data_IF_508539882418
#
_entry.id   IF_508539882418
#
_cell.length_a   1.000
_cell.length_b   1.000
_cell.length_c   1.000
_cell.angle_alpha   90.00
_cell.angle_beta   90.00
_cell.angle_gamma   90.00
#
_symmetry.space_group_name_H-M   'P 1'
#
loop_
_entity.id
_entity.type
_entity.pdbx_description
1 polymer ?
#
# COMPACT_ATOMS: atom_id res chain seq x y z
N UNK A 1 -10.12 -26.83 -33.82
CA UNK A 1 -8.98 -28.20 -33.59
C UNK A 1 -8.64 -28.62 -32.49
N UNK A 2 -8.72 -29.65 -31.78
CA UNK A 2 -8.46 -29.82 -30.55
C UNK A 2 -6.58 -29.22 -30.46
N UNK A 3 -6.29 -29.91 -31.63
CA UNK A 3 -4.61 -29.90 -31.34
C UNK A 3 -4.06 -27.86 -31.07
N UNK A 4 -5.25 -26.94 -31.99
CA UNK A 4 -4.72 -25.30 -31.46
C UNK A 4 -4.55 -24.88 -29.95
N UNK A 5 -5.88 -25.59 -29.09
CA UNK A 5 -6.20 -25.52 -27.95
C UNK A 5 -5.04 -26.08 -27.17
N UNK A 6 -4.12 -27.32 -27.62
CA UNK A 6 -3.10 -27.77 -26.52
C UNK A 6 -1.60 -26.93 -26.96
N UNK A 7 -1.73 -26.82 -28.19
CA UNK A 7 -0.50 -25.44 -28.76
C UNK A 7 -0.69 -24.31 -27.81
N UNK A 8 -1.82 -23.95 -27.83
CA UNK A 8 -2.44 -22.34 -26.55
C UNK A 8 -1.73 -22.49 -25.04
N UNK A 9 -2.48 -24.03 -24.80
CA UNK A 9 -2.06 -24.17 -23.35
C UNK A 9 -0.94 -24.51 -23.11
N UNK A 10 -0.25 -25.05 -23.68
CA UNK A 10 1.60 -25.06 -23.94
C UNK A 10 2.57 -24.15 -23.67
N UNK A 11 2.07 -22.89 -24.89
CA UNK A 11 2.61 -21.58 -25.34
C UNK A 11 2.25 -20.94 -23.42
N UNK A 12 0.99 -20.87 -23.52
CA UNK A 12 0.67 -20.04 -21.97
C UNK A 12 1.02 -20.73 -20.64
N UNK A 13 1.85 -22.31 -20.49
CA UNK A 13 2.58 -22.92 -19.86
C UNK A 13 4.09 -22.17 -19.90
N UNK A 14 4.31 -22.48 -21.02
CA UNK A 14 6.12 -21.48 -20.96
C UNK A 14 6.72 -20.06 -20.80
N UNK A 15 5.65 -19.45 -20.33
CA UNK A 15 5.16 -18.00 -20.69
C UNK A 15 5.08 -17.60 -19.35
N UNK A 16 3.98 -18.58 -18.33
CA UNK A 16 4.74 -18.48 -16.29
C UNK A 16 5.52 -19.59 -16.05
N UNK A 17 6.10 -20.19 -17.12
CA UNK A 17 7.44 -20.73 -15.91
C UNK A 17 8.41 -19.56 -16.53
N UNK A 18 8.60 -19.29 -17.75
CA UNK A 18 9.55 -18.15 -17.72
C UNK A 18 9.03 -16.90 -16.81
N UNK A 19 8.11 -16.37 -16.85
CA UNK A 19 7.44 -14.97 -15.57
C UNK A 19 8.08 -15.62 -14.13
N UNK A 20 7.88 -16.78 -14.06
CA UNK A 20 8.40 -17.49 -12.83
C UNK A 20 9.97 -17.39 -12.13
N UNK A 21 10.22 -18.08 -13.44
CA UNK A 21 11.53 -17.72 -13.62
C UNK A 21 12.60 -16.52 -13.90
N UNK A 22 11.67 -15.57 -14.25
CA UNK A 22 12.49 -14.07 -14.22
C UNK A 22 11.85 -13.26 -13.03
N UNK A 23 10.67 -13.45 -12.20
CA UNK A 23 10.38 -13.04 -11.03
C UNK A 23 11.68 -13.41 -9.73
N UNK A 24 11.83 -15.33 -10.08
CA UNK A 24 12.27 -15.31 -8.78
C UNK A 24 14.16 -15.05 -9.28
N UNK A 25 14.57 -14.80 -11.00
CA UNK A 25 15.95 -13.80 -10.59
C UNK A 25 16.40 -12.77 -10.46
N UNK A 26 15.28 -11.41 -10.07
CA UNK A 26 15.21 -10.65 -10.17
C UNK A 26 14.48 -10.01 -8.35
N UNK A 27 14.22 -10.70 -7.73
CA UNK A 27 13.57 -10.90 -6.69
C UNK A 27 14.13 -12.18 -5.54
N UNK A 28 14.67 -11.80 -4.45
CA UNK A 28 15.37 -12.46 -3.43
C UNK A 28 14.16 -12.63 -2.05
N UNK A 29 13.66 -13.81 -2.54
CA UNK A 29 12.42 -14.54 -1.86
C UNK A 29 12.94 -14.58 -0.32
N UNK A 30 14.38 -14.94 -0.58
CA UNK A 30 15.17 -15.05 0.60
C UNK A 30 15.41 -14.11 1.47
N UNK A 31 15.13 -13.14 1.38
CA UNK A 31 15.89 -11.97 1.87
C UNK A 31 15.47 -12.12 3.35
N UNK A 32 15.97 -11.98 4.90
CA UNK A 32 14.87 -12.16 6.11
C UNK A 32 14.81 -10.59 6.37
N UNK A 33 14.88 -9.41 5.23
CA UNK A 33 14.04 -8.19 5.46
C UNK A 33 12.48 -9.02 5.93
N UNK A 34 12.00 -9.79 4.99
CA UNK A 34 10.68 -10.29 4.76
C UNK A 34 9.87 -10.64 6.28
N UNK A 35 10.79 -11.53 6.49
CA UNK A 35 10.52 -12.02 7.77
C UNK A 35 10.70 -10.83 8.92
N UNK A 36 11.82 -9.87 9.27
CA UNK A 36 12.07 -8.92 9.82
C UNK A 36 10.88 -7.92 9.83
N UNK A 37 10.22 -7.47 8.42
CA UNK A 37 8.84 -6.64 8.65
C UNK A 37 7.84 -7.23 9.01
N UNK A 38 7.58 -8.34 9.49
CA UNK A 38 6.80 -9.03 9.21
C UNK A 38 6.33 -9.57 10.80
N UNK A 39 7.79 -9.76 11.64
CA UNK A 39 8.13 -9.72 12.48
C UNK A 39 8.19 -8.26 13.59
N UNK A 40 7.98 -6.96 13.03
CA UNK A 40 8.05 -6.06 13.87
C UNK A 40 6.90 -5.42 13.37
N UNK A 41 6.42 -5.35 12.25
CA UNK A 41 5.09 -4.28 11.86
C UNK A 41 3.87 -5.34 12.35
N UNK A 42 3.41 -6.59 12.59
CA UNK A 42 2.48 -7.04 12.31
C UNK A 42 2.17 -6.64 13.84
N UNK A 43 0.50 -5.98 14.31
CA UNK A 43 0.26 -5.58 15.56
C UNK A 43 0.16 -7.15 16.69
N UNK A 44 0.09 -8.00 16.53
CA UNK A 44 -0.32 -9.41 17.56
C UNK A 44 1.50 -9.70 17.73
N UNK A 45 2.11 -9.84 17.16
CA UNK A 45 3.55 -10.40 17.47
C UNK A 45 4.31 -8.42 18.26
N UNK A 46 4.07 -7.37 18.13
CA UNK A 46 4.36 -6.41 18.12
C UNK A 46 3.68 -6.22 19.47
N UNK A 47 2.72 -5.91 19.99
CA UNK A 47 2.33 -6.11 21.56
C UNK A 47 2.43 -7.04 22.23
N UNK A 48 2.75 -8.64 21.40
CA UNK A 48 3.41 -9.52 22.46
C UNK A 48 5.01 -9.55 22.70
N UNK A 49 5.55 -8.08 21.97
CA UNK A 49 7.06 -7.89 22.33
C UNK A 49 8.13 -9.34 21.48
N UNK A 50 7.69 -9.98 20.58
CA UNK A 50 8.11 -10.86 20.62
C UNK A 50 9.70 -10.56 19.82
N UNK A 51 9.92 -9.01 19.15
CA UNK A 51 10.98 -8.94 18.36
C UNK A 51 11.63 -8.26 19.83
N UNK A 52 12.18 -8.51 20.44
CA UNK A 52 13.00 -7.82 21.76
C UNK A 52 13.68 -6.16 21.34
N UNK A 53 14.56 -6.30 20.83
CA UNK A 53 15.60 -5.16 20.33
C UNK A 53 15.31 -4.95 18.48
N UNK A 54 15.07 -3.79 18.29
CA UNK A 54 15.36 -3.26 16.78
C UNK A 54 16.73 -3.02 16.22
N UNK A 55 17.96 -3.45 17.23
CA UNK A 55 19.22 -3.14 16.06
C UNK A 55 19.25 -4.00 15.02
N UNK A 56 18.74 -5.34 15.04
CA UNK A 56 18.30 -5.65 13.56
C UNK A 56 18.40 -4.93 12.32
N UNK A 57 16.97 -3.71 12.44
CA UNK A 57 16.44 -2.98 11.37
C UNK A 57 17.72 -1.89 11.34
N UNK A 58 17.99 -1.00 12.42
CA UNK A 58 19.05 -0.24 12.45
C UNK A 58 20.28 -0.76 11.66
N UNK A 59 20.79 -1.74 11.90
CA UNK A 59 21.99 -2.81 10.72
C UNK A 59 21.68 -3.22 9.37
N UNK A 60 20.38 -3.24 9.33
CA UNK A 60 19.88 -3.33 7.58
C UNK A 60 19.48 -2.11 7.02
N UNK A 61 19.30 -0.77 7.37
CA UNK A 61 19.13 0.27 7.28
C UNK A 61 19.54 1.16 7.98
N UNK A 62 21.58 1.31 7.22
CA UNK A 62 22.38 2.44 8.22
C UNK A 62 21.85 4.07 7.80
N UNK A 63 20.90 4.06 6.83
CA UNK A 63 20.96 5.47 6.65
C UNK A 63 19.82 5.70 7.14
N UNK A 64 18.80 5.44 8.16
CA UNK A 64 17.75 5.68 9.06
C UNK A 64 18.86 6.28 10.14
N UNK A 65 17.98 7.87 9.80
CA UNK A 65 18.66 9.09 11.00
C UNK A 65 17.94 8.53 11.84
N UNK A 66 18.03 7.75 13.05
CA UNK A 66 18.14 7.95 14.57
C UNK A 66 18.54 8.54 15.57
N UNK A 67 17.97 9.56 15.68
CA UNK A 67 18.49 10.28 16.62
C UNK A 67 19.07 9.72 18.06
N UNK A 68 18.65 8.72 18.53
CA UNK A 68 19.03 7.91 20.49
C UNK A 68 18.44 6.84 20.08
N UNK A 69 19.10 6.05 20.05
CA UNK A 69 19.12 4.26 19.55
C UNK A 69 18.86 3.71 21.58
N UNK A 70 19.15 4.42 22.33
CA UNK A 70 18.83 3.53 23.67
C UNK A 70 16.86 4.33 24.05
N UNK A 71 16.52 5.48 23.54
CA UNK A 71 15.70 5.86 23.76
C UNK A 71 14.28 5.43 22.97
N UNK A 72 15.35 4.71 22.02
CA UNK A 72 14.18 3.90 20.61
C UNK A 72 13.98 2.57 21.70
N UNK A 73 14.86 1.62 22.20
CA UNK A 73 14.58 0.35 22.91
C UNK A 73 13.37 0.87 24.36
N UNK A 74 13.55 1.70 24.66
CA UNK A 74 12.92 2.36 25.58
C UNK A 74 11.63 2.58 25.30
N UNK A 75 11.50 2.88 23.97
CA UNK A 75 9.64 3.80 23.58
C UNK A 75 9.65 1.95 23.25
N UNK A 76 10.32 1.37 22.69
CA UNK A 76 9.75 -0.08 21.59
C UNK A 76 9.05 -0.79 23.10
N UNK A 77 10.03 -0.99 24.24
CA UNK A 77 9.72 -1.59 25.23
C UNK A 77 8.42 -0.82 25.95
N UNK A 78 8.08 0.78 26.14
CA UNK A 78 7.11 1.09 26.67
C UNK A 78 5.43 1.18 25.78
N UNK A 79 5.59 0.97 23.99
CA UNK A 79 4.74 0.36 23.52
C UNK A 79 3.99 -1.03 23.58
N UNK A 80 5.04 -1.86 23.81
CA UNK A 80 4.66 -3.12 24.75
C UNK A 80 3.98 -3.22 25.69
N UNK A 81 3.76 -2.47 26.74
CA UNK A 81 3.67 -2.24 27.95
C UNK A 81 1.82 -1.64 27.97
N UNK A 82 1.89 -1.18 26.77
CA UNK A 82 0.38 -0.55 26.69
C UNK A 82 -0.91 -1.15 27.10
N UNK A 83 -1.61 -0.52 27.54
CA UNK A 83 -2.88 -1.35 28.00
C UNK A 83 -4.13 -0.71 26.26
N UNK A 84 -3.74 -2.00 25.72
CA UNK A 84 -4.42 -2.16 24.47
C UNK A 84 -5.79 -2.18 24.35
N UNK A 85 -6.08 -2.63 25.31
CA UNK A 85 -7.72 -2.77 25.87
C UNK A 85 -8.74 -1.50 26.24
N UNK A 86 -7.77 -0.10 27.05
CA UNK A 86 -8.32 0.98 27.13
C UNK A 86 -7.95 1.44 25.88
N UNK A 87 -7.25 1.39 25.08
CA UNK A 87 -7.22 2.01 23.53
C UNK A 87 -7.99 2.26 22.48
N UNK A 88 -9.42 1.20 22.78
CA UNK A 88 -9.97 0.37 21.84
C UNK A 88 -9.05 -0.39 20.48
N UNK A 89 -8.17 -0.76 21.16
CA UNK A 89 -7.25 -1.49 19.54
C UNK A 89 -7.58 -3.00 19.69
N UNK A 90 -8.22 -3.58 18.70
CA UNK A 90 -8.08 -5.28 18.47
C UNK A 90 -6.99 -5.47 17.65
N UNK A 91 -5.86 -6.00 17.66
CA UNK A 91 -5.33 -7.13 17.60
C UNK A 91 -5.07 -7.17 16.06
N UNK A 92 -6.67 -7.47 15.40
CA UNK A 92 -7.10 -7.42 14.05
C UNK A 92 -6.85 -6.21 13.04
N UNK A 93 -6.25 -4.84 14.11
CA UNK A 93 -6.42 -3.68 13.22
C UNK A 93 -5.58 -4.00 11.87
N UNK A 94 -5.82 -3.36 10.63
CA UNK A 94 -4.75 -3.32 9.78
C UNK A 94 -3.67 -2.63 10.16
N UNK A 95 -2.38 -2.83 9.62
CA UNK A 95 -1.09 -2.75 10.09
C UNK A 95 -1.03 -1.22 10.01
N UNK A 96 -1.22 -0.76 9.02
CA UNK A 96 -1.30 0.57 8.68
C UNK A 96 -2.26 1.39 9.67
N UNK A 97 -3.36 0.99 10.02
CA UNK A 97 -4.31 2.11 11.29
C UNK A 97 -3.51 1.47 12.53
N UNK A 98 -3.22 0.75 12.62
CA UNK A 98 -2.50 0.41 14.14
C UNK A 98 -1.46 1.30 14.62
N UNK A 99 -0.34 1.05 13.71
CA UNK A 99 1.26 1.98 13.53
C UNK A 99 0.65 3.54 13.63
N UNK A 100 -0.35 3.97 12.76
CA UNK A 100 -0.99 5.22 12.51
C UNK A 100 -1.65 5.89 14.17
N UNK A 101 -2.22 4.67 14.82
CA UNK A 101 -2.98 4.92 16.15
C UNK A 101 -1.80 5.46 17.15
N UNK A 102 -0.53 3.86 17.51
CA UNK A 102 0.02 4.50 18.14
C UNK A 102 0.96 5.56 17.70
N UNK A 103 1.91 6.19 16.44
CA UNK A 103 2.58 7.04 16.28
C UNK A 103 1.71 8.57 16.50
N UNK A 104 0.47 8.39 16.66
CA UNK A 104 -0.19 9.62 17.08
C UNK A 104 -0.48 9.86 18.39
N UNK A 105 0.09 9.29 19.37
CA UNK A 105 -0.03 9.04 20.63
C UNK A 105 0.77 10.39 21.09
N UNK A 106 0.08 11.55 22.28
CA UNK A 106 0.72 11.84 22.95
C UNK A 106 1.16 11.93 24.17
N UNK A 107 1.72 12.60 25.15
CA UNK A 107 2.35 12.31 26.38
C UNK A 107 1.13 13.47 26.98
N UNK A 108 1.53 13.52 28.51
CA UNK A 108 0.56 14.69 29.06
C UNK A 108 0.96 15.75 29.27
N UNK A 109 2.05 16.46 28.79
CA UNK A 109 2.67 17.42 27.71
C UNK A 109 2.39 17.85 26.60
N UNK A 110 1.65 17.04 25.69
CA UNK A 110 1.29 17.21 24.52
C UNK A 110 2.51 17.08 23.02
N UNK A 111 3.81 16.23 23.71
CA UNK A 111 4.98 16.26 22.63
C UNK A 111 4.55 14.10 22.37
N UNK A 112 5.14 14.20 21.02
CA UNK A 112 4.93 12.78 20.61
C UNK A 112 5.69 11.68 21.59
N UNK A 113 4.68 10.92 21.84
CA UNK A 113 4.93 9.84 22.91
C UNK A 113 5.82 9.15 22.46
N UNK A 114 6.32 8.96 21.22
CA UNK A 114 7.23 7.75 20.27
C UNK A 114 8.07 8.16 19.39
N UNK A 115 8.85 9.12 19.44
CA UNK A 115 9.48 10.19 18.56
C UNK A 115 10.77 9.17 17.43
N UNK A 116 11.01 8.36 18.22
CA UNK A 116 12.39 7.75 17.40
C UNK A 116 11.49 6.50 16.98
N UNK A 117 10.88 5.51 17.55
CA UNK A 117 10.31 4.77 17.28
C UNK A 117 9.15 5.06 15.52
N UNK A 118 8.68 6.39 15.82
CA UNK A 118 7.74 6.41 14.69
C UNK A 118 8.58 6.55 13.26
N UNK A 119 10.06 7.34 13.51
CA UNK A 119 10.93 6.99 12.19
C UNK A 119 11.38 5.97 11.56
N UNK A 120 11.46 5.05 12.67
CA UNK A 120 11.97 3.68 12.11
C UNK A 120 10.59 2.77 11.41
N UNK A 121 9.05 2.83 12.32
CA UNK A 121 8.02 2.16 11.51
C UNK A 121 7.59 3.15 10.47
N UNK A 122 7.71 4.14 10.37
CA UNK A 122 7.58 5.27 8.61
C UNK A 122 8.27 4.39 7.66
N UNK A 123 9.77 4.75 7.84
CA UNK A 123 10.56 3.61 6.73
C UNK A 123 10.38 2.29 6.45
N UNK A 124 9.89 1.47 7.54
CA UNK A 124 9.53 0.09 7.55
C UNK A 124 7.95 -0.20 6.64
N UNK A 125 7.16 0.92 7.11
CA UNK A 125 5.58 1.47 6.46
C UNK A 125 5.95 1.23 5.40
N UNK A 126 7.08 2.13 4.57
CA UNK A 126 6.98 2.52 3.04
C UNK A 126 7.85 1.17 2.30
N UNK A 127 8.38 0.08 2.81
CA UNK A 127 8.56 -1.06 1.85
C UNK A 127 7.63 -1.83 1.76
N UNK A 128 7.47 -2.56 0.97
CA UNK A 128 6.39 -3.55 0.49
C UNK A 128 6.63 -4.94 1.09
N UNK A 129 5.53 -4.80 2.67
CA UNK A 129 5.66 -5.59 3.38
C UNK A 129 4.16 -6.77 3.37
N UNK A 130 3.18 -5.95 2.77
CA UNK A 130 2.25 -7.37 2.67
C UNK A 130 1.31 -6.77 1.21
N UNK A 131 0.65 -8.00 0.32
CA UNK A 131 0.02 -7.49 -0.51
C UNK A 131 -1.62 -6.79 -0.34
N UNK A 132 -1.51 -7.12 1.40
CA UNK A 132 -3.29 -6.28 1.55
C UNK A 132 -3.45 -4.84 0.74
N UNK A 133 -2.48 -4.06 1.05
CA UNK A 133 -2.74 -2.61 0.31
C UNK A 133 -2.97 -2.64 -0.92
N UNK A 134 -2.28 -3.76 -1.87
CA UNK A 134 -2.00 -4.01 -3.14
C UNK A 134 -3.69 -4.80 -3.83
N UNK A 135 -4.01 -5.55 -2.94
CA UNK A 135 -5.28 -6.77 -3.48
C UNK A 135 -6.56 -5.15 -2.80
N UNK A 136 -6.47 -4.57 -2.03
CA UNK A 136 -7.80 -3.44 -1.87
C UNK A 136 -7.72 -2.92 -2.56
N UNK A 137 -6.20 -2.03 -3.69
CA UNK A 137 -6.11 -1.31 -4.96
C UNK A 137 -6.70 -1.94 -5.74
N UNK A 138 -6.49 -3.33 -5.87
CA UNK A 138 -7.02 -4.66 -7.34
C UNK A 138 -8.57 -4.37 -7.09
N UNK A 139 -9.71 -5.10 -5.48
CA UNK A 139 -10.49 -4.86 -5.46
C UNK A 139 -11.37 -3.48 -5.79
N UNK A 140 -10.89 -2.15 -5.59
CA UNK A 140 -11.43 -0.88 -6.11
C UNK A 140 -11.09 -0.98 -7.31
N UNK A 141 -9.70 -1.54 -8.21
CA UNK A 141 -10.16 -1.18 -9.87
C UNK A 141 -11.08 -2.00 -10.18
N UNK A 142 -11.48 -3.53 -9.90
CA UNK A 142 -12.40 -4.33 -10.23
C UNK A 142 -13.98 -3.74 -10.03
N UNK A 143 -14.01 -2.79 -9.25
CA UNK A 143 -15.25 -2.23 -8.89
C UNK A 143 -15.43 -0.89 -10.21
N UNK A 144 -14.18 -0.07 -10.25
CA UNK A 144 -14.10 0.51 -11.52
C UNK A 144 -14.14 0.12 -12.23
N UNK A 145 -13.64 -1.46 -13.21
CA UNK A 145 -13.63 -1.85 -14.11
C UNK A 145 -14.89 -3.35 -14.19
N UNK A 146 -16.07 -2.90 -14.01
CA UNK A 146 -16.97 -4.15 -14.16
C UNK A 146 -16.89 -4.69 -15.54
N UNK A 147 -17.64 -6.07 -15.70
CA UNK A 147 -18.38 -6.69 -16.76
C UNK A 147 -18.48 -5.71 -17.91
N UNK A 148 -19.55 -5.00 -17.55
CA UNK A 148 -20.04 -4.01 -18.30
C UNK A 148 -19.64 -2.73 -18.75
N UNK A 149 -18.32 -2.27 -17.84
CA UNK A 149 -17.88 -1.42 -18.35
C UNK A 149 -16.08 -1.63 -17.90
N UNK A 150 -15.60 -2.78 -19.31
CA UNK A 150 -14.34 -3.31 -19.26
C UNK A 150 -13.08 -2.32 -20.24
N UNK A 151 -13.81 -1.12 -20.84
CA UNK A 151 -13.12 -0.41 -22.07
C UNK A 151 -12.73 0.66 -21.66
N UNK A 152 -12.30 0.84 -20.67
CA UNK A 152 -11.49 2.35 -19.92
C UNK A 152 -9.95 2.11 -20.51
N UNK A 153 -10.06 3.61 -20.94
CA UNK A 153 -8.43 4.04 -21.13
C UNK A 153 -7.55 3.90 -19.58
N UNK A 154 -6.27 3.69 -19.54
CA UNK A 154 -5.57 3.63 -18.17
C UNK A 154 -5.58 5.07 -17.72
N UNK A 155 -5.61 6.33 -18.28
CA UNK A 155 -5.88 7.76 -17.84
C UNK A 155 -7.46 8.36 -17.51
N UNK A 156 -8.20 6.90 -17.59
CA UNK A 156 -9.56 7.20 -17.56
C UNK A 156 -9.68 6.64 -16.04
N UNK A 157 -9.27 5.22 -16.11
CA UNK A 157 -8.58 4.25 -14.45
C UNK A 157 -8.27 5.42 -13.61
N UNK A 158 -7.33 5.76 -14.04
CA UNK A 158 -5.91 6.58 -13.10
C UNK A 158 -6.87 7.84 -12.12
N UNK A 159 -7.58 8.34 -13.03
CA UNK A 159 -8.27 9.23 -13.00
C UNK A 159 -9.27 9.08 -11.80
N UNK A 160 -10.28 8.03 -12.08
CA UNK A 160 -11.08 7.58 -11.36
C UNK A 160 -10.59 7.22 -10.11
N UNK A 161 -9.74 6.29 -10.11
CA UNK A 161 -8.83 6.05 -8.68
C UNK A 161 -8.48 7.32 -7.77
N UNK A 162 -7.87 8.29 -8.57
CA UNK A 162 -7.69 9.10 -8.14
C UNK A 162 -9.08 10.10 -7.31
N UNK A 163 -9.97 9.93 -8.44
CA UNK A 163 -11.30 10.68 -7.75
C UNK A 163 -11.71 10.00 -6.39
N UNK A 164 -11.74 9.05 -6.78
CA UNK A 164 -12.32 7.56 -5.55
C UNK A 164 -11.34 8.38 -4.32
N UNK A 165 -10.26 7.58 -4.24
CA UNK A 165 -9.70 8.46 -3.21
C UNK A 165 -9.64 9.96 -2.86
N UNK A 166 -10.08 10.56 -3.05
CA UNK A 166 -9.93 11.91 -2.93
C UNK A 166 -10.85 12.20 -2.16
N UNK A 167 -12.31 12.07 -3.10
CA UNK A 167 -13.76 12.15 -2.72
C UNK A 167 -14.29 10.80 -1.90
N UNK A 168 -14.27 11.16 -0.38
CA UNK A 168 -14.70 10.66 0.98
C UNK A 168 -16.58 10.31 0.93
N UNK A 169 -17.17 11.36 0.31
CA UNK A 169 -18.47 11.27 0.33
C UNK A 169 -18.69 12.26 -0.65
N UNK A 170 -19.41 11.72 -1.80
CA UNK A 170 -19.83 12.57 -3.08
C UNK A 170 -20.62 13.50 -2.62
N UNK A 171 -21.72 12.98 -1.89
CA UNK A 171 -22.99 13.76 -1.50
C UNK A 171 -22.30 15.25 -0.26
N UNK A 172 -21.76 15.24 0.15
CA UNK A 172 -20.99 16.70 0.78
C UNK A 172 -19.98 17.02 -0.12
N UNK A 173 -19.53 16.69 -1.37
CA UNK A 173 -18.45 17.15 -2.34
C UNK A 173 -18.82 18.00 -2.69
N UNK A 174 -17.99 19.07 -2.49
CA UNK A 174 -18.22 20.96 -3.01
C UNK A 174 -17.00 20.57 -3.55
N UNK A 175 -16.59 21.02 -4.75
CA UNK A 175 -16.10 21.55 -6.07
C UNK A 175 -15.15 22.61 -5.83
N UNK A 176 -13.69 22.63 -6.29
CA UNK A 176 -13.38 23.80 -5.84
C UNK A 176 -13.81 24.55 -7.08
N UNK A 177 -13.60 26.15 -6.78
CA UNK A 177 -13.67 26.68 -8.41
C UNK A 177 -13.32 27.01 -9.61
N UNK A 178 -10.90 26.36 -9.03
CA UNK A 178 -10.77 25.98 -10.20
C UNK A 178 -10.97 24.57 -11.26
N UNK A 179 -11.89 23.59 -9.98
CA UNK A 179 -12.35 22.30 -10.69
C UNK A 179 -13.49 23.01 -11.67
N UNK A 180 -14.36 23.83 -11.48
CA UNK A 180 -15.59 24.01 -12.02
C UNK A 180 -15.49 25.05 -13.14
N UNK A 181 -13.95 25.32 -13.59
CA UNK A 181 -13.47 26.03 -14.77
C UNK A 181 -12.88 25.06 -15.39
N UNK A 182 -12.78 24.03 -14.82
CA UNK A 182 -11.53 23.44 -15.94
C UNK A 182 -12.54 22.56 -16.67
N UNK A 183 -12.29 22.92 -17.92
CA UNK A 183 -12.82 22.57 -19.09
C UNK A 183 -11.91 21.16 -19.61
N UNK A 184 -12.78 19.95 -19.48
CA UNK A 184 -12.54 18.59 -19.97
C UNK A 184 -12.27 18.83 -21.27
N UNK A 185 -11.36 18.44 -21.94
CA UNK A 185 -10.80 18.26 -23.15
C UNK A 185 -11.38 16.48 -23.70
N UNK A 186 -12.99 16.40 -24.37
CA UNK A 186 -13.18 15.02 -24.84
C UNK A 186 -12.00 14.96 -26.06
N UNK A 187 -11.37 13.90 -26.07
CA UNK A 187 -10.56 13.52 -27.54
C UNK A 187 -11.58 13.22 -28.07
N UNK A 188 -11.67 13.62 -29.44
CA UNK A 188 -12.61 13.36 -30.76
C UNK A 188 -11.44 12.90 -31.32
N UNK A 189 -11.30 11.33 -30.59
CA UNK A 189 -10.54 10.45 -31.84
C UNK A 189 -11.79 9.97 -32.27
N UNK A 190 -12.10 10.31 -33.01
CA UNK A 190 -13.62 10.23 -34.29
C UNK A 190 -13.07 10.61 -36.03
N UNK A 191 -12.54 9.45 -36.29
CA UNK A 191 -12.17 9.68 -37.60
C UNK A 191 -13.42 10.21 -39.04
N UNK A 192 -12.82 11.00 -39.46
CA UNK A 192 -13.64 12.27 -40.25
C UNK A 192 -13.46 12.49 -41.67
N UNK A 193 -11.71 11.72 -42.48
CA UNK A 193 -11.89 12.04 -43.69
C UNK A 193 -12.82 11.22 -44.84
N UNK A 194 -13.51 12.30 -45.27
CA UNK A 194 -14.18 11.34 -45.80
C UNK A 194 -15.40 12.76 -46.80
N UNK A 195 -14.71 12.97 -47.95
CA UNK A 195 -15.36 13.63 -49.11
C UNK A 195 -16.91 14.31 -49.15
N UNK A 196 -17.35 15.61 -49.44
CA UNK A 196 -18.63 15.37 -49.69
C UNK A 196 -19.05 15.28 -50.99
N UNK A 197 -20.43 14.96 -51.14
CA UNK A 197 -21.73 15.22 -52.14
C UNK A 197 -23.00 15.73 -52.26
N UNK A 198 -23.53 17.06 -52.51
CA UNK A 198 -24.96 17.27 -52.46
C UNK A 198 -25.71 17.05 -51.35
#
# INVERSE_FOLDING_TARGET
PPTQIADFRKTCLSFYIEALAQIRKRFSFEDPLFDLLENVLNPIKAQKFEVKDLSCVIKRFPNIIIPDTENLHKEWKKHAFLDFSELNMSPDLPVEEYWNKILKMTDGTGEPMFPNLKEIIKVLLVLPFSNACVERVFSQLKLIKSDQRNRLNTDTIAALMATKAAVKNATTFEPSKALMHAKIKCSTDGDGDGEGRC
#
